data_IF_853290994478
#
_entry.id   IF_853290994478
#
_cell.length_a   1.000
_cell.length_b   1.000
_cell.length_c   1.000
_cell.angle_alpha   90.00
_cell.angle_beta   90.00
_cell.angle_gamma   90.00
#
_symmetry.space_group_name_H-M   'P 1'
#
loop_
_entity.id
_entity.type
_entity.pdbx_description
1 polymer ?
#
# COMPACT_ATOMS: atom_id res chain seq x y z
N UNK A 1 -18.73 -8.22 18.23
CA UNK A 1 -20.38 -8.68 17.57
C UNK A 1 -21.05 -7.52 17.07
N UNK A 2 -21.21 -6.22 16.51
CA UNK A 2 -22.02 -5.48 16.50
C UNK A 2 -23.41 -6.08 15.83
N UNK A 3 -24.14 -4.97 16.73
CA UNK A 3 -25.63 -4.98 16.61
C UNK A 3 -26.29 -4.47 15.30
N UNK A 4 -27.12 -5.93 14.76
CA UNK A 4 -27.66 -6.00 13.67
C UNK A 4 -28.65 -4.98 13.29
N UNK A 5 -29.13 -4.38 14.26
CA UNK A 5 -30.27 -3.63 14.40
C UNK A 5 -29.82 -2.03 14.25
N UNK A 6 -28.65 -2.01 14.59
CA UNK A 6 -28.84 -0.49 14.93
C UNK A 6 -27.23 0.11 14.31
N UNK A 7 -26.76 1.01 14.27
CA UNK A 7 -25.51 1.95 13.32
C UNK A 7 -24.57 0.98 14.73
N UNK A 8 -23.52 1.25 14.41
CA UNK A 8 -22.44 0.61 15.66
C UNK A 8 -21.76 2.19 16.31
N UNK A 9 -21.49 2.07 17.36
CA UNK A 9 -21.05 3.10 17.92
C UNK A 9 -19.34 3.84 17.84
N UNK A 10 -19.52 4.81 17.27
CA UNK A 10 -18.36 5.36 16.34
C UNK A 10 -17.58 6.08 17.53
N UNK A 11 -16.45 6.31 17.68
CA UNK A 11 -15.28 6.82 18.08
C UNK A 11 -14.88 7.90 17.10
N UNK A 12 -14.77 9.86 17.86
CA UNK A 12 -13.74 10.44 17.20
C UNK A 12 -12.65 10.30 17.81
N UNK A 13 -11.73 9.84 17.25
CA UNK A 13 -10.15 9.96 17.43
C UNK A 13 -9.54 11.09 16.64
N UNK A 14 -8.36 11.59 17.48
CA UNK A 14 -7.41 12.53 16.67
C UNK A 14 -6.07 11.47 16.94
N UNK A 15 -5.18 11.50 15.78
CA UNK A 15 -4.20 11.09 15.21
C UNK A 15 -3.06 11.83 15.15
N UNK A 16 -2.16 11.69 15.79
CA UNK A 16 -0.38 12.49 15.40
C UNK A 16 0.75 11.38 15.32
N UNK A 17 0.98 11.66 14.06
CA UNK A 17 1.80 10.92 13.67
C UNK A 17 3.27 11.74 13.19
N UNK A 18 4.54 11.13 12.97
CA UNK A 18 5.73 11.80 13.05
C UNK A 18 5.69 12.01 11.21
N UNK A 19 6.12 13.28 10.63
CA UNK A 19 6.63 13.19 9.22
C UNK A 19 6.56 11.89 8.45
N UNK A 20 7.73 11.75 8.88
CA UNK A 20 8.53 10.53 8.01
C UNK A 20 7.95 9.40 8.35
N UNK A 21 7.37 8.83 9.17
CA UNK A 21 6.50 7.74 9.54
C UNK A 21 4.94 7.75 9.41
N UNK A 22 4.28 9.18 8.56
CA UNK A 22 2.99 9.23 8.18
C UNK A 22 2.62 8.31 6.90
N UNK A 23 3.66 8.29 6.01
CA UNK A 23 3.57 7.21 4.81
C UNK A 23 3.03 5.75 5.23
N UNK A 24 4.14 5.10 6.00
CA UNK A 24 3.79 3.64 6.56
C UNK A 24 2.51 3.69 7.21
N UNK A 25 2.25 4.97 8.21
CA UNK A 25 1.28 4.50 9.24
C UNK A 25 -0.49 4.22 8.24
N UNK A 26 -0.36 5.53 7.08
CA UNK A 26 -1.22 5.77 6.29
C UNK A 26 -1.26 4.20 6.02
N UNK A 27 -0.28 3.47 4.88
CA UNK A 27 -0.80 2.95 4.49
C UNK A 27 -0.61 1.40 5.27
N UNK A 28 -0.58 0.76 6.75
CA UNK A 28 -0.62 -0.08 7.35
C UNK A 28 -2.50 0.39 7.53
N UNK A 29 -2.89 1.93 7.89
CA UNK A 29 -4.19 1.57 8.12
C UNK A 29 -5.32 1.22 6.94
N UNK A 30 -4.53 1.87 5.45
CA UNK A 30 -5.41 1.48 4.41
C UNK A 30 -5.77 0.19 4.17
N UNK A 31 -4.87 -0.95 5.05
CA UNK A 31 -5.25 -2.33 4.90
C UNK A 31 -6.33 -2.68 5.52
N UNK A 32 -6.79 -1.67 6.63
CA UNK A 32 -8.05 -1.91 7.23
C UNK A 32 -9.05 -1.17 7.00
N UNK A 33 -10.37 -1.27 7.19
CA UNK A 33 -11.70 -0.45 6.79
C UNK A 33 -12.28 0.09 7.38
N UNK A 34 -11.56 0.43 8.63
CA UNK A 34 -12.44 0.46 9.71
C UNK A 34 -12.19 2.21 9.98
N UNK A 35 -11.10 3.03 9.19
CA UNK A 35 -11.22 4.03 9.49
C UNK A 35 -11.54 5.15 8.71
N UNK A 36 -12.16 6.17 8.81
CA UNK A 36 -12.48 7.46 7.87
C UNK A 36 -12.09 8.98 8.59
N UNK A 37 -11.42 9.81 7.95
CA UNK A 37 -10.47 10.56 7.80
C UNK A 37 -11.42 11.58 7.78
N UNK A 38 -11.35 12.73 8.37
CA UNK A 38 -12.12 13.86 8.22
C UNK A 38 -11.00 15.05 7.03
N UNK A 39 -11.24 15.63 6.39
CA UNK A 39 -10.63 16.67 5.98
C UNK A 39 -10.44 17.86 6.57
N UNK A 40 -8.93 17.95 7.04
CA UNK A 40 -8.88 19.22 8.11
C UNK A 40 -8.83 20.65 6.99
N UNK A 41 -7.95 20.22 5.47
CA UNK A 41 -7.84 21.41 5.30
C UNK A 41 -9.21 21.56 3.73
N UNK A 42 -10.24 21.63 3.95
CA UNK A 42 -11.14 21.53 3.27
C UNK A 42 -11.18 22.73 2.47
N UNK A 43 -10.92 24.08 3.07
CA UNK A 43 -10.85 25.61 2.62
C UNK A 43 -9.85 25.54 1.84
N UNK A 44 -8.56 24.71 1.99
CA UNK A 44 -7.15 24.73 0.92
C UNK A 44 -7.84 24.25 -0.54
N UNK A 45 -7.43 25.47 -1.56
CA UNK A 45 -7.98 24.70 -2.48
C UNK A 45 -6.86 23.06 -2.72
N UNK A 46 -7.25 22.20 -4.11
CA UNK A 46 -6.64 20.57 -3.74
C UNK A 46 -4.98 21.17 -4.52
N UNK A 47 -5.19 21.93 -5.50
CA UNK A 47 -3.75 22.54 -5.78
C UNK A 47 -2.58 22.85 -5.03
N UNK A 48 -3.10 23.49 -4.02
CA UNK A 48 -2.06 24.10 -3.11
C UNK A 48 -1.81 23.41 -1.67
N UNK A 49 -2.26 22.32 -1.90
CA UNK A 49 -1.93 20.83 -0.55
C UNK A 49 -0.73 20.51 -0.80
N UNK A 50 -0.31 20.37 -0.02
CA UNK A 50 1.34 19.83 0.35
C UNK A 50 1.69 18.71 -0.54
N UNK A 51 1.05 17.87 -0.74
CA UNK A 51 1.55 16.50 -1.79
C UNK A 51 0.55 16.57 -3.19
N UNK A 52 0.20 18.13 -3.50
CA UNK A 52 -0.40 18.16 -4.58
C UNK A 52 0.72 17.70 -5.76
N UNK A 53 1.76 17.84 -5.68
CA UNK A 53 2.71 17.12 -6.74
C UNK A 53 3.34 16.30 -7.02
N UNK A 54 3.02 15.08 -5.67
CA UNK A 54 3.02 13.48 -6.06
C UNK A 54 2.09 13.10 -6.52
N UNK A 55 0.80 13.53 -5.82
CA UNK A 55 -0.42 13.25 -6.78
C UNK A 55 -0.55 13.23 -8.44
N UNK A 56 -0.07 14.49 -8.73
CA UNK A 56 0.21 14.63 -10.26
C UNK A 56 1.05 13.95 -10.72
N UNK A 57 2.45 13.28 -10.34
CA UNK A 57 2.97 12.71 -10.48
C UNK A 57 2.53 11.25 -10.90
N UNK A 58 1.58 10.50 -9.78
CA UNK A 58 1.02 9.44 -9.65
C UNK A 58 0.10 8.98 -10.71
N UNK A 59 -0.75 10.46 -11.32
CA UNK A 59 -1.47 10.43 -12.39
C UNK A 59 -1.07 10.05 -13.79
N UNK A 60 -0.10 11.12 -13.97
CA UNK A 60 0.97 10.89 -14.85
C UNK A 60 1.46 9.66 -15.25
N UNK A 61 2.39 8.76 -14.31
CA UNK A 61 2.16 7.41 -13.91
C UNK A 61 1.05 6.51 -14.90
N UNK A 62 0.03 6.47 -13.90
CA UNK A 62 -1.35 5.59 -13.99
C UNK A 62 -1.71 6.17 -16.03
N UNK A 63 -1.51 7.33 -16.21
CA UNK A 63 -1.93 7.76 -17.69
C UNK A 63 -1.05 6.69 -18.38
N UNK A 64 0.34 6.81 -18.44
CA UNK A 64 1.37 5.87 -18.97
C UNK A 64 1.07 4.17 -18.92
N UNK A 65 0.75 4.33 -17.80
CA UNK A 65 0.41 2.49 -17.37
C UNK A 65 -0.65 2.44 -18.65
N UNK A 66 -1.79 3.32 -18.19
CA UNK A 66 -2.98 2.98 -19.33
C UNK A 66 -2.79 3.15 -20.34
N UNK A 67 -1.55 3.51 -21.29
CA UNK A 67 -1.34 3.71 -22.41
C UNK A 67 -0.70 2.38 -23.21
N UNK A 68 -0.02 1.84 -22.47
CA UNK A 68 0.89 0.68 -22.06
C UNK A 68 -0.23 -0.09 -22.51
N UNK A 69 -0.91 -0.35 -21.22
CA UNK A 69 -2.18 -1.74 -21.61
C UNK A 69 -3.08 -1.32 -23.07
N UNK A 70 -3.42 -0.35 -23.18
CA UNK A 70 -4.51 0.08 -24.59
C UNK A 70 -3.53 -0.53 -25.56
N UNK A 71 -2.06 -0.37 -25.61
CA UNK A 71 -1.22 -0.75 -26.88
C UNK A 71 -0.91 -2.70 -26.56
N UNK A 72 -0.70 -2.76 -25.79
CA UNK A 72 -0.91 -4.52 -25.38
C UNK A 72 -2.44 -5.05 -25.79
N UNK A 73 -3.14 -4.16 -25.31
CA UNK A 73 -4.70 -5.18 -26.04
C UNK A 73 -4.65 -4.82 -27.70
N UNK A 74 -4.24 -3.55 -28.14
CA UNK A 74 -4.42 -3.57 -29.41
C UNK A 74 -3.14 -4.37 -30.71
N UNK A 75 -2.49 -4.54 -29.92
CA UNK A 75 -1.66 -5.92 -30.61
C UNK A 75 -2.43 -7.53 -30.57
N UNK A 76 -3.29 -7.72 -30.08
CA UNK A 76 -4.20 -8.93 -29.97
C UNK A 76 -3.21 -10.00 -28.88
N UNK A 77 -2.61 -9.47 -27.74
CA UNK A 77 -1.91 -10.46 -26.63
C UNK A 77 -3.24 -10.19 -26.11
N UNK A 78 -4.43 -11.28 -25.42
CA UNK A 78 -5.09 -11.71 -24.23
C UNK A 78 -4.08 -11.24 -23.03
N UNK A 79 -4.25 -10.52 -22.71
CA UNK A 79 -3.48 -10.48 -21.04
C UNK A 79 -4.48 -11.24 -20.18
N UNK A 80 -4.40 -12.94 -20.60
CA UNK A 80 -4.77 -13.48 -19.60
C UNK A 80 -4.05 -13.38 -17.93
N UNK A 81 -5.26 -12.83 -17.42
CA UNK A 81 -4.47 -13.39 -15.91
C UNK A 81 -5.08 -11.82 -15.43
N UNK A 82 -6.30 -11.33 -15.55
CA UNK A 82 -6.51 -10.89 -13.88
C UNK A 82 -5.80 -11.59 -12.89
N UNK A 83 -4.94 -12.00 -12.43
CA UNK A 83 -4.67 -12.12 -11.55
C UNK A 83 -5.25 -11.68 -10.21
N UNK A 84 -6.36 -12.14 -10.00
CA UNK A 84 -7.07 -11.64 -8.74
C UNK A 84 -5.75 -12.02 -7.38
N UNK A 85 -5.05 -11.22 -7.28
CA UNK A 85 -4.21 -11.57 -6.01
C UNK A 85 -4.91 -11.09 -5.14
N UNK A 86 -5.20 -12.34 -4.13
CA UNK A 86 -6.10 -12.05 -3.12
C UNK A 86 -5.11 -11.87 -1.55
N UNK A 87 -3.87 -11.71 -2.08
CA UNK A 87 -2.75 -11.23 -1.24
C UNK A 87 -3.16 -9.67 -1.17
N UNK A 88 -2.98 -9.15 0.56
CA UNK A 88 -2.71 -7.74 0.51
C UNK A 88 -1.47 -7.03 -0.32
N UNK A 89 -1.54 -6.42 -1.17
CA UNK A 89 -0.81 -5.75 -1.79
C UNK A 89 -0.02 -4.96 -0.76
N UNK A 90 1.11 -4.75 -0.69
CA UNK A 90 2.44 -4.51 -0.09
C UNK A 90 2.74 -3.26 -1.10
N UNK A 91 2.99 -2.12 0.16
CA UNK A 91 3.23 -0.92 -0.42
C UNK A 91 4.75 -0.65 -0.60
N UNK A 92 5.38 -0.68 -2.01
CA UNK A 92 6.62 -0.58 -2.20
C UNK A 92 6.97 0.12 -1.61
N UNK A 93 8.47 0.52 -1.36
CA UNK A 93 9.43 1.16 -1.20
C UNK A 93 9.53 2.70 -2.13
N UNK A 94 9.83 3.82 -1.60
CA UNK A 94 9.71 4.95 -2.71
C UNK A 94 11.08 4.74 -3.78
N UNK A 95 11.97 3.80 -3.80
CA UNK A 95 13.02 3.73 -4.34
C UNK A 95 12.60 3.02 -5.45
N UNK A 96 12.03 1.92 -5.57
CA UNK A 96 11.40 1.06 -6.29
C UNK A 96 10.34 1.68 -7.45
N UNK A 97 9.78 2.69 -6.90
CA UNK A 97 8.62 3.31 -7.53
C UNK A 97 9.26 4.23 -8.49
N UNK A 98 10.04 4.52 -8.08
CA UNK A 98 11.36 5.51 -8.72
C UNK A 98 11.87 4.33 -10.05
N UNK A 99 12.25 4.03 -10.01
CA UNK A 99 12.79 2.94 -11.05
C UNK A 99 11.56 2.72 -12.12
N UNK A 100 10.27 2.17 -11.66
CA UNK A 100 8.97 1.76 -11.93
C UNK A 100 9.12 3.30 -12.73
N UNK A 101 8.88 4.07 -12.96
CA UNK A 101 8.81 5.27 -13.45
C UNK A 101 9.34 5.63 -14.52
N UNK A 102 11.01 5.45 -14.33
CA UNK A 102 12.16 5.46 -15.21
C UNK A 102 11.72 4.18 -16.35
N UNK A 103 11.45 3.17 -16.16
CA UNK A 103 10.82 1.78 -16.81
C UNK A 103 9.68 1.94 -18.07
N UNK A 104 9.18 2.52 -17.06
CA UNK A 104 7.38 2.91 -17.89
C UNK A 104 7.76 3.95 -18.87
N UNK A 105 8.81 5.27 -18.65
CA UNK A 105 9.16 6.55 -19.99
C UNK A 105 9.78 5.65 -20.77
N UNK A 106 10.78 5.21 -20.44
CA UNK A 106 11.37 4.35 -21.36
C UNK A 106 10.60 3.66 -22.75
N UNK A 107 10.14 2.33 -21.81
CA UNK A 107 8.72 1.59 -22.31
C UNK A 107 7.90 2.70 -23.54
N UNK A 108 7.41 3.37 -22.88
CA UNK A 108 6.13 4.69 -23.89
C UNK A 108 7.53 5.16 -24.74
N UNK A 109 8.74 6.15 -24.54
CA UNK A 109 9.26 6.36 -25.97
C UNK A 109 9.52 5.66 -27.04
N UNK A 110 10.07 3.76 -26.50
CA UNK A 110 9.99 2.97 -27.36
C UNK A 110 9.37 2.76 -28.36
N UNK A 111 7.99 2.69 -28.13
CA UNK A 111 6.90 2.23 -28.64
C UNK A 111 6.54 3.22 -29.29
N UNK A 112 6.31 4.68 -28.78
CA UNK A 112 6.59 6.08 -29.97
C UNK A 112 7.10 6.13 -30.88
N UNK A 113 8.82 6.09 -30.83
CA UNK A 113 9.70 5.68 -31.68
C UNK A 113 9.18 4.54 -32.74
N UNK A 114 8.53 3.22 -32.61
CA UNK A 114 8.62 2.45 -33.37
C UNK A 114 7.18 3.40 -34.20
N UNK A 115 5.96 3.85 -33.27
CA UNK A 115 5.09 3.50 -33.76
C UNK A 115 5.57 4.81 -35.63
N UNK A 116 6.25 6.00 -34.98
CA UNK A 116 7.07 7.05 -36.05
C UNK A 116 7.55 6.30 -37.20
N UNK A 117 8.67 4.82 -36.88
CA UNK A 117 9.12 4.63 -37.44
C UNK A 117 8.28 3.63 -38.74
N UNK A 118 7.16 2.85 -38.35
CA UNK A 118 6.08 1.91 -38.88
C UNK A 118 5.59 3.09 -40.08
N UNK A 119 5.29 4.08 -40.15
CA UNK A 119 4.37 5.58 -40.46
C UNK A 119 4.90 5.68 -41.56
N UNK A 120 6.83 5.64 -41.60
CA UNK A 120 7.50 5.85 -41.93
C UNK A 120 8.11 4.98 -43.41
N UNK A 121 7.88 4.01 -42.97
CA UNK A 121 8.28 2.22 -43.75
C UNK A 121 6.91 2.53 -44.23
N UNK A 122 5.59 2.46 -44.05
CA UNK A 122 4.46 2.44 -44.92
C UNK A 122 4.37 3.57 -46.23
N UNK A 123 5.25 4.60 -46.34
CA UNK A 123 5.58 5.31 -47.02
C UNK A 123 6.27 5.00 -48.46
N UNK A 124 6.95 3.92 -48.02
CA UNK A 124 8.07 2.98 -48.72
C UNK A 124 7.68 1.77 -49.56
N UNK A 125 6.94 1.08 -48.80
CA UNK A 125 7.00 -0.69 -49.42
C UNK A 125 6.01 -0.63 -50.46
N UNK A 126 6.00 -0.31 -51.26
CA UNK A 126 6.24 -0.68 -53.03
C UNK A 126 6.83 -1.74 -53.25
N UNK A 127 6.34 -3.22 -53.31
CA UNK A 127 7.15 -4.90 -53.68
C UNK A 127 8.21 -5.42 -52.64
N UNK A 128 7.47 -6.11 -51.95
CA UNK A 128 8.45 -7.59 -51.43
C UNK A 128 6.90 -8.68 -51.12
N UNK A 129 7.71 -9.74 -51.99
CA UNK A 129 7.27 -11.24 -52.01
C UNK A 129 6.21 -11.42 -50.91
N UNK A 130 4.96 -11.85 -51.24
CA UNK A 130 4.16 -12.90 -49.96
C UNK A 130 4.36 -13.85 -49.40
N UNK A 131 5.26 -13.27 -48.07
CA UNK A 131 5.74 -14.66 -47.02
C UNK A 131 4.09 -14.61 -46.18
N UNK A 132 3.67 -16.28 -46.56
CA UNK A 132 2.78 -16.28 -45.82
C UNK A 132 2.61 -16.06 -44.33
N UNK A 133 1.50 -15.47 -43.46
CA UNK A 133 1.83 -14.49 -42.33
C UNK A 133 2.01 -16.27 -41.21
N UNK A 134 3.25 -17.15 -40.92
CA UNK A 134 3.39 -18.24 -39.75
C UNK A 134 3.17 -17.24 -38.37
N UNK A 135 1.91 -17.39 -38.32
CA UNK A 135 1.09 -16.93 -37.06
C UNK A 135 2.17 -17.97 -35.71
N UNK A 136 2.19 -16.52 -34.94
CA UNK A 136 3.56 -17.02 -34.11
C UNK A 136 2.48 -15.71 -32.54
N UNK A 137 2.16 -16.67 -31.74
CA UNK A 137 1.46 -16.29 -30.15
C UNK A 137 2.80 -15.96 -29.68
N UNK A 138 2.44 -14.43 -28.62
CA UNK A 138 3.77 -14.23 -27.71
C UNK A 138 2.83 -14.40 -26.12
N UNK A 139 3.40 -14.64 -25.34
CA UNK A 139 2.39 -14.57 -24.00
C UNK A 139 3.67 -14.66 -22.83
N UNK A 140 3.18 -14.30 -21.28
CA UNK A 140 3.81 -14.23 -20.20
C UNK A 140 3.53 -15.56 -19.84
N UNK A 141 4.52 -16.49 -18.80
CA UNK A 141 4.14 -17.79 -18.44
C UNK A 141 5.10 -17.86 -17.21
N UNK A 142 4.61 -17.92 -15.80
CA UNK A 142 5.19 -17.79 -14.86
C UNK A 142 6.32 -18.94 -14.86
N UNK A 143 8.08 -18.67 -14.28
CA UNK A 143 8.99 -19.21 -14.77
C UNK A 143 9.03 -20.44 -14.12
N UNK A 144 8.50 -21.52 -13.11
CA UNK A 144 7.87 -22.29 -12.74
C UNK A 144 7.61 -23.33 -13.79
N UNK A 145 6.43 -22.51 -14.79
CA UNK A 145 5.56 -23.50 -14.92
C UNK A 145 6.02 -23.71 -16.80
N UNK A 146 7.06 -23.06 -16.85
CA UNK A 146 7.37 -22.91 -18.25
C UNK A 146 8.25 -24.53 -18.56
N UNK A 147 8.52 -25.45 -17.85
CA UNK A 147 9.14 -26.86 -17.99
C UNK A 147 7.57 -27.81 -18.49
N UNK A 148 6.69 -27.44 -17.65
CA UNK A 148 5.47 -28.22 -18.14
C UNK A 148 4.49 -27.98 -19.36
N UNK A 149 4.45 -26.28 -19.31
CA UNK A 149 4.31 -26.28 -20.62
C UNK A 149 4.87 -26.74 -21.69
N UNK A 150 6.30 -26.05 -21.85
CA UNK A 150 6.84 -27.04 -23.57
C UNK A 150 6.90 -28.47 -23.23
N UNK A 151 6.90 -29.08 -22.24
CA UNK A 151 6.14 -31.07 -22.24
C UNK A 151 4.95 -30.98 -22.69
N UNK A 152 4.06 -30.12 -22.49
CA UNK A 152 2.24 -29.94 -22.92
C UNK A 152 2.82 -29.90 -24.87
N UNK A 153 3.15 -28.29 -24.81
CA UNK A 153 3.13 -27.78 -26.51
C UNK A 153 4.39 -29.82 -27.40
N UNK A 154 5.31 -30.33 -26.93
CA UNK A 154 5.55 -31.13 -27.74
C UNK A 154 4.89 -32.43 -27.60
N UNK A 155 4.03 -32.31 -26.72
CA UNK A 155 3.13 -33.67 -26.65
C UNK A 155 2.13 -33.76 -28.21
N UNK A 156 1.52 -32.28 -27.64
CA UNK A 156 0.00 -31.53 -28.88
C UNK A 156 0.40 -31.01 -30.23
N UNK A 157 1.90 -30.64 -29.96
CA UNK A 157 2.48 -30.18 -31.34
C UNK A 157 3.04 -31.43 -32.16
N UNK A 158 3.43 -32.17 -31.75
CA UNK A 158 4.20 -33.59 -32.67
C UNK A 158 5.07 -32.65 -32.78
N UNK A 159 6.16 -31.92 -32.49
CA UNK A 159 7.44 -31.45 -32.69
C UNK A 159 7.58 -30.43 -33.78
N UNK A 160 6.22 -29.85 -34.47
CA UNK A 160 5.76 -28.82 -35.23
C UNK A 160 6.26 -27.44 -34.59
N UNK A 161 5.78 -27.02 -33.08
CA UNK A 161 6.04 -26.02 -32.74
C UNK A 161 7.68 -25.41 -31.62
N UNK A 162 8.35 -24.40 -32.45
CA UNK A 162 9.31 -23.47 -31.44
C UNK A 162 8.75 -22.93 -30.47
N UNK A 163 9.62 -22.69 -29.58
CA UNK A 163 9.16 -22.11 -27.90
C UNK A 163 10.34 -21.56 -28.08
N UNK A 164 10.57 -19.97 -27.90
CA UNK A 164 11.57 -19.05 -27.48
C UNK A 164 11.21 -18.50 -26.41
N UNK A 165 11.71 -18.85 -25.16
CA UNK A 165 11.59 -18.03 -23.99
C UNK A 165 13.02 -16.81 -23.30
N UNK A 166 12.38 -15.57 -22.90
CA UNK A 166 13.55 -14.95 -22.42
C UNK A 166 13.26 -14.97 -20.87
N UNK A 167 14.19 -14.92 -19.79
CA UNK A 167 13.89 -14.80 -18.71
C UNK A 167 13.64 -12.98 -18.27
N UNK A 168 12.30 -13.06 -17.24
CA UNK A 168 12.18 -11.17 -17.20
C UNK A 168 13.08 -11.86 -15.85
N UNK A 169 14.03 -11.09 -16.26
CA UNK A 169 14.92 -10.82 -14.43
C UNK A 169 13.90 -10.23 -13.32
N UNK A 170 13.00 -9.00 -13.86
CA UNK A 170 12.33 -7.88 -13.73
C UNK A 170 11.04 -8.54 -13.00
N UNK A 171 10.43 -8.18 -11.43
CA UNK A 171 9.02 -8.89 -11.24
C UNK A 171 8.02 -7.91 -11.99
N UNK A 172 7.49 -8.68 -12.75
CA UNK A 172 6.02 -8.09 -13.09
C UNK A 172 5.06 -7.28 -12.36
N UNK A 173 5.47 -5.70 -12.05
CA UNK A 173 4.35 -4.68 -11.03
C UNK A 173 2.85 -4.90 -11.68
N UNK A 174 2.41 -4.61 -10.91
CA UNK A 174 0.75 -4.70 -10.92
C UNK A 174 0.11 -3.22 -11.02
N UNK A 175 -0.54 -2.96 -12.01
CA UNK A 175 -0.71 -1.62 -11.91
C UNK A 175 -1.38 -0.79 -10.85
N UNK A 176 -1.96 -1.53 -9.78
CA UNK A 176 -2.59 -1.50 -8.75
C UNK A 176 -1.69 -0.40 -7.45
N UNK A 177 -0.45 -1.03 -7.79
CA UNK A 177 0.80 0.08 -7.18
C UNK A 177 0.66 1.56 -7.12
N UNK A 178 0.96 1.78 -7.98
CA UNK A 178 0.69 3.00 -8.55
C UNK A 178 -0.64 3.88 -7.97
N UNK A 179 -1.99 3.08 -8.01
CA UNK A 179 -2.91 3.51 -7.09
C UNK A 179 -3.06 3.82 -5.74
N UNK A 180 -2.29 2.84 -4.99
CA UNK A 180 -2.43 2.46 -3.74
C UNK A 180 -1.55 3.61 -3.38
N UNK A 181 0.05 3.93 -3.85
CA UNK A 181 0.29 5.27 -3.53
C UNK A 181 -0.02 6.58 -3.70
N UNK A 182 -0.95 6.78 -4.62
CA UNK A 182 -1.76 7.64 -4.75
C UNK A 182 -2.55 7.93 -4.00
N UNK A 183 -3.57 6.88 -3.70
CA UNK A 183 -4.40 7.01 -2.43
C UNK A 183 -4.02 7.19 -1.27
N UNK A 184 -2.84 6.84 -0.71
CA UNK A 184 -2.26 6.80 0.45
C UNK A 184 -1.75 8.63 0.28
N UNK A 185 -1.06 9.34 -0.42
CA UNK A 185 -0.88 10.51 -0.68
C UNK A 185 -2.14 11.36 -0.43
N UNK A 186 -3.28 10.94 -1.53
CA UNK A 186 -4.76 11.90 -1.20
C UNK A 186 -4.90 11.95 0.06
N UNK A 187 -4.97 11.08 0.80
CA UNK A 187 -5.23 10.89 1.90
C UNK A 187 -4.44 11.48 2.84
N UNK A 188 -3.14 11.38 3.24
CA UNK A 188 -2.13 12.42 3.92
C UNK A 188 -2.36 13.93 3.34
N UNK A 189 -3.18 14.33 2.22
CA UNK A 189 -3.44 15.49 1.78
C UNK A 189 -4.40 16.28 2.66
N UNK A 190 -5.60 15.29 3.30
CA UNK A 190 -6.47 15.70 4.27
C UNK A 190 -6.18 16.31 5.70
N UNK A 191 -4.45 15.85 6.35
CA UNK A 191 -4.31 15.99 7.50
C UNK A 191 -3.84 17.59 7.93
N UNK A 192 -3.19 18.08 8.59
CA UNK A 192 -2.85 19.17 8.89
C UNK A 192 -1.36 19.14 9.82
N UNK A 193 -0.28 20.19 9.74
CA UNK A 193 0.34 20.37 10.33
C UNK A 193 0.46 20.93 11.84
N UNK A 194 1.17 20.41 12.97
CA UNK A 194 1.31 21.25 14.39
C UNK A 194 2.23 22.06 13.96
N UNK A 195 1.86 23.16 14.72
CA UNK A 195 2.56 24.55 14.28
C UNK A 195 4.20 24.66 14.27
N UNK A 196 4.74 23.73 14.56
CA UNK A 196 6.64 23.07 14.52
C UNK A 196 6.27 22.62 12.90
N UNK A 197 5.61 22.27 12.12
CA UNK A 197 5.42 21.10 11.28
C UNK A 197 6.64 19.62 11.18
N UNK A 198 6.68 19.36 12.30
CA UNK A 198 7.34 17.66 12.54
C UNK A 198 6.06 16.67 12.66
N UNK A 199 5.14 16.90 13.03
CA UNK A 199 3.98 16.01 13.27
C UNK A 199 2.58 16.60 12.56
N UNK A 200 2.47 15.59 11.54
CA UNK A 200 0.76 15.32 10.85
C UNK A 200 -0.36 15.28 12.26
N UNK A 201 -1.20 16.09 12.32
CA UNK A 201 -2.57 15.87 13.16
C UNK A 201 -3.22 15.11 11.94
N UNK A 202 -4.26 14.19 12.05
CA UNK A 202 -5.18 14.05 11.59
C UNK A 202 -6.45 13.85 12.43
N UNK A 203 -7.38 13.57 12.26
CA UNK A 203 -8.78 13.36 12.69
C UNK A 203 -9.86 12.46 11.80
N UNK A 204 -9.83 11.39 12.46
CA UNK A 204 -10.77 10.27 12.25
C UNK A 204 -11.79 9.73 13.08
N UNK A 205 -12.55 9.04 12.30
CA UNK A 205 -13.95 8.05 13.05
C UNK A 205 -13.62 6.43 13.04
N UNK A 206 -13.74 5.82 14.27
CA UNK A 206 -13.51 4.18 14.13
C UNK A 206 -14.58 3.92 14.75
N UNK A 207 -14.69 2.44 14.70
CA UNK A 207 -15.86 1.89 15.52
C UNK A 207 -15.37 1.57 16.73
N UNK A 208 -16.15 1.51 17.96
CA UNK A 208 -15.31 1.18 19.08
C UNK A 208 -14.96 -0.54 19.38
N UNK A 209 -15.83 -1.17 18.91
CA UNK A 209 -14.79 -2.69 18.24
C UNK A 209 -13.45 -2.49 17.90
N UNK A 210 -13.14 -2.05 16.97
CA UNK A 210 -12.02 -2.13 15.92
C UNK A 210 -11.05 -1.04 16.68
N UNK A 211 -11.24 -0.63 17.28
CA UNK A 211 -9.82 0.84 18.33
C UNK A 211 -8.63 -0.03 18.33
N UNK A 212 -8.72 -1.24 18.95
CA UNK A 212 -7.65 -2.02 19.20
C UNK A 212 -6.91 -2.51 17.72
N UNK A 213 -7.67 -2.87 16.61
CA UNK A 213 -7.67 -2.91 15.24
C UNK A 213 -6.40 -2.03 14.68
N UNK A 214 -6.96 -0.68 15.04
CA UNK A 214 -6.27 0.59 14.35
C UNK A 214 -5.11 0.88 15.62
N UNK A 215 -4.96 0.47 16.41
CA UNK A 215 -3.74 0.82 17.27
C UNK A 215 -2.87 -0.26 16.80
N UNK A 216 -3.04 -1.71 16.82
CA UNK A 216 -2.05 -2.90 16.39
C UNK A 216 -1.50 -2.24 15.06
N UNK A 217 -2.35 -1.76 14.00
CA UNK A 217 -1.99 -1.31 12.42
C UNK A 217 -1.13 -0.01 12.95
N UNK A 218 -1.01 0.93 14.00
CA UNK A 218 -0.52 1.74 14.02
C UNK A 218 0.90 1.44 14.32
N UNK A 219 0.97 0.65 15.38
CA UNK A 219 2.13 -0.17 15.86
C UNK A 219 3.12 -0.55 15.13
N UNK A 220 2.26 -0.97 13.96
CA UNK A 220 2.93 -1.85 12.65
C UNK A 220 3.73 -1.35 11.85
N UNK A 221 2.94 0.13 11.61
CA UNK A 221 3.54 1.13 10.87
C UNK A 221 4.65 1.68 11.19
N UNK A 222 4.81 2.31 12.73
CA UNK A 222 5.80 2.77 13.11
C UNK A 222 6.67 1.96 13.00
N UNK A 223 6.89 0.51 12.60
CA UNK A 223 8.39 0.09 12.62
C UNK A 223 9.48 0.23 11.96
N UNK A 224 10.07 1.89 11.90
CA UNK A 224 11.46 2.18 11.80
C UNK A 224 11.52 3.72 12.37
N UNK A 225 10.84 3.90 13.38
CA UNK A 225 10.88 5.04 14.19
C UNK A 225 10.81 5.36 15.50
N UNK A 226 11.32 5.20 16.69
CA UNK A 226 10.72 5.27 17.67
C UNK A 226 10.07 6.38 18.58
N UNK A 227 8.49 6.49 18.84
CA UNK A 227 7.53 7.06 18.92
C UNK A 227 7.00 6.58 20.54
N UNK A 228 7.98 7.62 21.34
CA UNK A 228 7.66 7.67 22.68
C UNK A 228 6.70 6.59 23.51
N UNK A 229 7.00 6.32 24.62
CA UNK A 229 6.35 5.15 26.05
C UNK A 229 5.20 5.01 25.95
N UNK A 230 4.63 4.04 26.15
CA UNK A 230 2.84 3.62 26.45
C UNK A 230 2.77 4.04 28.08
N UNK A 231 1.70 3.87 28.09
CA UNK A 231 0.99 4.21 29.56
C UNK A 231 1.33 3.18 30.59
N UNK A 232 1.80 3.15 31.55
CA UNK A 232 1.35 2.35 32.69
C UNK A 232 -0.23 1.58 32.61
N UNK A 233 -0.35 -0.04 32.64
CA UNK A 233 -1.29 -0.71 33.03
C UNK A 233 -0.75 -1.67 34.34
N UNK A 234 -1.45 -1.11 35.46
CA UNK A 234 -1.31 -2.45 36.27
C UNK A 234 -2.86 -3.08 36.46
N UNK A 235 -2.54 -4.29 36.58
CA UNK A 235 -3.47 -5.42 36.55
C UNK A 235 -3.91 -5.49 37.65
N UNK A 236 -5.03 -5.40 37.97
CA UNK A 236 -5.87 -5.36 39.44
C UNK A 236 -6.97 -6.18 39.80
N UNK A 237 -7.14 -7.11 40.73
CA UNK A 237 -8.45 -8.11 41.58
C UNK A 237 -8.61 -7.30 42.15
N UNK A 238 -10.12 -7.72 42.19
CA UNK A 238 -11.57 -6.61 43.21
C UNK A 238 -10.66 -6.42 44.36
N UNK A 239 -10.01 -7.27 44.62
CA UNK A 239 -9.19 -6.83 46.24
C UNK A 239 -8.10 -5.94 45.67
N UNK A 240 -7.16 -5.80 44.72
CA UNK A 240 -5.92 -4.96 44.63
C UNK A 240 -6.34 -3.73 44.01
N UNK A 241 -7.67 -3.88 43.75
CA UNK A 241 -7.97 -2.67 43.05
C UNK A 241 -8.11 -1.39 43.92
N UNK A 242 -8.56 -0.86 45.54
CA UNK A 242 -8.45 0.16 46.09
C UNK A 242 -7.44 -0.03 46.46
N UNK A 243 -6.66 -0.88 46.95
CA UNK A 243 -4.76 0.11 47.08
C UNK A 243 -4.37 0.23 46.14
N UNK A 244 -4.58 0.49 44.43
CA UNK A 244 -3.87 0.72 43.80
C UNK A 244 -4.89 2.25 43.00
N UNK A 245 -5.87 2.52 43.64
CA UNK A 245 -6.91 3.54 43.61
C UNK A 245 -5.90 4.93 44.82
N UNK A 246 -6.08 4.35 45.53
CA UNK A 246 -4.69 5.28 46.90
C UNK A 246 -3.72 5.57 46.33
N UNK A 247 -2.90 4.57 45.66
CA UNK A 247 -1.73 4.99 44.57
C UNK A 247 -1.39 5.80 43.81
N UNK A 248 -2.60 5.41 42.91
CA UNK A 248 -2.51 5.88 42.06
C UNK A 248 -3.20 7.85 41.94
N UNK A 249 -3.84 7.82 43.65
CA UNK A 249 -4.47 9.46 43.72
C UNK A 249 -3.20 10.10 44.26
N UNK A 250 -1.99 9.78 44.43
CA UNK A 250 -0.44 10.52 44.56
C UNK A 250 0.11 10.66 43.13
N UNK A 251 -0.27 9.84 42.28
CA UNK A 251 0.31 10.39 41.03
C UNK A 251 1.02 8.86 40.30
N UNK A 252 0.43 8.06 39.07
CA UNK A 252 0.95 7.20 38.03
C UNK A 252 2.64 7.21 38.15
N UNK A 253 2.55 6.11 37.90
CA UNK A 253 4.12 5.61 38.15
C UNK A 253 4.47 5.63 36.53
N UNK A 254 5.60 6.11 35.94
CA UNK A 254 6.11 5.73 35.23
C UNK A 254 6.08 4.60 33.99
N UNK A 255 6.52 4.20 32.95
CA UNK A 255 6.28 3.02 32.26
C UNK A 255 7.44 2.55 32.54
N UNK A 256 7.45 0.85 32.94
CA UNK A 256 8.54 -0.04 34.21
C UNK A 256 9.36 0.52 35.02
N UNK A 257 8.46 1.51 35.83
CA UNK A 257 8.82 1.69 36.74
C UNK A 257 7.96 0.52 38.29
N UNK A 258 9.18 0.19 39.56
CA UNK A 258 8.44 -0.47 40.26
C UNK A 258 6.90 -0.40 41.04
N UNK A 259 6.01 -1.11 40.92
CA UNK A 259 4.47 -0.71 41.80
C UNK A 259 4.90 -0.69 42.96
N UNK A 260 4.67 0.35 44.04
CA UNK A 260 4.52 0.51 45.75
C UNK A 260 3.21 -0.43 45.62
N UNK A 261 2.24 -0.39 45.03
CA UNK A 261 0.76 -1.67 45.30
C UNK A 261 1.10 -2.75 46.02
N UNK A 262 2.16 -3.53 45.57
CA UNK A 262 2.51 -4.83 46.37
C UNK A 262 3.01 -4.82 47.60
N UNK A 263 4.14 -3.92 48.18
CA UNK A 263 4.43 -3.42 48.93
C UNK A 263 3.82 -3.44 50.30
N UNK A 264 2.82 -2.91 50.27
CA UNK A 264 2.13 -2.37 50.66
C UNK A 264 0.86 -3.36 51.64
N UNK A 265 1.30 -4.89 51.29
CA UNK A 265 0.33 -6.13 51.14
C UNK A 265 1.09 -6.59 52.58
N UNK A 266 1.86 -6.84 52.01
CA UNK A 266 2.79 -7.62 53.55
C UNK A 266 3.47 -6.83 54.90
N UNK A 267 3.41 -5.14 54.86
CA UNK A 267 3.08 -4.68 56.18
C UNK A 267 2.30 -4.52 57.22
N UNK A 268 0.60 -4.88 56.80
CA UNK A 268 -0.39 -5.57 57.24
C UNK A 268 -0.65 -7.08 57.63
N UNK A 269 0.43 -7.46 57.41
CA UNK A 269 0.63 -9.40 58.17
C UNK A 269 2.09 -9.34 58.89
N UNK A 270 2.55 -8.37 60.00
CA UNK A 270 3.54 -8.63 60.81
C UNK A 270 2.66 -7.69 62.22
N UNK A 271 1.76 -6.73 62.37
CA UNK A 271 1.17 -6.46 63.18
C UNK A 271 -0.14 -6.93 63.22
#
# INVERSE_FOLDING_TARGET
>A
MGSLYRSEEMRFCQMIVERDAAFACVAELGKKPYVQFKDLNADVNSFQRMFAKDIRRFDEMERKLRFLEAQIRKDNNTILGSVESREPVEVMPHHEINQLEGISDAAVHEIELQSAAAESEAGIALHSAEKEPTGYVVGVILTEKVNAFERILWRVCRRTAFVRHIEIEEHLEHPETVRIHKSIYSTLNNFTFDGIGKFFVAECWVPLDDVQAVREALETGVVRGSLLKPPTYNRTNKFTAVFQGIVDSYGVASYLELNPGPENNNTLNNY
#
